data_IF_645152208157
#
_entry.id   IF_645152208157
#
_cell.length_a   1.000
_cell.length_b   1.000
_cell.length_c   1.000
_cell.angle_alpha   90.00
_cell.angle_beta   90.00
_cell.angle_gamma   90.00
#
_symmetry.space_group_name_H-M   'P 1'
#
loop_
_entity.id
_entity.type
_entity.pdbx_description
1 polymer ?
#
# COMPACT_ATOMS: atom_id res chain seq x y z
N UNK A 1 -72.94 6.46 -23.81
CA UNK A 1 -72.17 8.10 -23.99
C UNK A 1 -70.81 7.68 -23.54
N UNK A 2 -69.70 7.41 -24.80
CA UNK A 2 -67.96 7.32 -24.57
C UNK A 2 -67.94 8.72 -24.79
N UNK A 3 -66.37 8.81 -24.19
CA UNK A 3 -65.28 9.68 -24.41
C UNK A 3 -63.98 9.16 -24.09
N UNK A 4 -63.17 8.13 -24.51
CA UNK A 4 -62.14 8.43 -25.20
C UNK A 4 -60.97 8.03 -25.22
N UNK A 5 -60.15 7.30 -25.24
CA UNK A 5 -58.50 6.50 -24.79
C UNK A 5 -57.43 7.31 -25.40
N UNK A 6 -56.62 7.03 -24.68
CA UNK A 6 -55.23 7.01 -24.76
C UNK A 6 -54.33 7.99 -25.22
N UNK A 7 -53.24 8.23 -24.57
CA UNK A 7 -52.00 7.32 -24.30
C UNK A 7 -50.83 7.61 -23.30
N UNK A 8 -50.67 6.48 -22.59
CA UNK A 8 -48.97 6.54 -21.94
C UNK A 8 -48.14 7.26 -20.93
N UNK A 9 -47.82 6.94 -20.49
CA UNK A 9 -47.13 6.64 -18.95
C UNK A 9 -46.73 5.34 -18.81
N UNK A 10 -47.07 3.92 -19.05
CA UNK A 10 -46.27 3.36 -18.99
C UNK A 10 -44.51 3.02 -18.78
N UNK A 11 -44.21 2.66 -17.63
CA UNK A 11 -42.70 3.58 -17.93
C UNK A 11 -42.31 4.43 -17.21
N UNK A 12 -41.89 4.50 -16.05
CA UNK A 12 -40.85 4.18 -15.72
C UNK A 12 -40.86 4.45 -14.04
N UNK A 13 -41.69 3.25 -12.95
CA UNK A 13 -41.38 3.48 -11.72
C UNK A 13 -39.96 2.64 -11.89
N UNK A 14 -38.94 3.12 -11.83
CA UNK A 14 -37.31 2.93 -11.66
C UNK A 14 -37.31 2.07 -10.13
N UNK A 15 -37.53 1.01 -9.94
CA UNK A 15 -37.05 -0.10 -8.74
C UNK A 15 -35.41 0.28 -9.32
N UNK A 16 -35.00 1.29 -9.09
CA UNK A 16 -33.32 1.65 -7.97
C UNK A 16 -33.46 0.40 -6.66
N UNK A 17 -33.66 -1.01 -7.08
CA UNK A 17 -32.97 -1.67 -5.47
C UNK A 17 -31.76 -1.00 -5.20
N UNK A 18 -32.00 -0.42 -4.31
CA UNK A 18 -31.22 -0.11 -3.11
C UNK A 18 -30.60 -1.19 -2.66
N UNK A 19 -29.57 -2.06 -3.53
CA UNK A 19 -29.24 -3.61 -2.98
C UNK A 19 -28.48 -2.88 -2.16
N UNK A 20 -28.74 -4.31 -0.83
CA UNK A 20 -28.15 -4.50 0.72
C UNK A 20 -27.30 -4.22 0.33
N UNK A 21 -25.81 -3.46 0.51
CA UNK A 21 -24.81 -3.53 0.51
C UNK A 21 -24.50 -4.38 2.03
N UNK A 22 -24.81 -6.10 1.39
CA UNK A 22 -24.64 -7.04 2.27
C UNK A 22 -22.95 -6.84 2.46
N UNK A 23 -22.56 -6.31 2.92
CA UNK A 23 -21.38 -6.36 3.61
C UNK A 23 -20.89 -7.76 4.12
N UNK A 24 -20.52 -8.91 3.28
CA UNK A 24 -20.71 -9.83 3.80
C UNK A 24 -19.20 -9.82 4.47
N UNK A 25 -19.77 -9.71 5.53
CA UNK A 25 -18.77 -9.23 7.08
C UNK A 25 -17.34 -9.63 6.49
N UNK A 26 -16.59 -9.46 5.74
CA UNK A 26 -15.06 -10.00 5.47
C UNK A 26 -14.55 -10.51 7.26
N UNK A 27 -14.40 -11.76 7.35
CA UNK A 27 -13.59 -12.16 8.83
C UNK A 27 -12.22 -11.97 8.08
N UNK A 28 -11.81 -10.83 8.65
CA UNK A 28 -10.78 -10.66 8.63
C UNK A 28 -10.04 -10.59 10.09
N UNK A 29 -8.89 -10.86 9.58
CA UNK A 29 -7.93 -12.07 10.09
C UNK A 29 -7.20 -10.99 11.33
N UNK A 30 -8.21 -10.36 12.41
CA UNK A 30 -7.52 -9.78 13.41
C UNK A 30 -6.28 -10.56 14.39
N UNK A 31 -6.95 -11.57 14.93
CA UNK A 31 -6.36 -12.55 15.70
C UNK A 31 -5.18 -13.16 15.53
N UNK A 32 -5.15 -14.33 13.98
CA UNK A 32 -4.35 -15.06 13.54
C UNK A 32 -3.36 -14.47 12.63
N UNK A 33 -3.56 -13.39 12.22
CA UNK A 33 -2.76 -12.74 11.20
C UNK A 33 -1.65 -11.82 12.36
N UNK A 34 -2.37 -10.96 13.31
CA UNK A 34 -1.12 -10.40 14.38
C UNK A 34 -0.08 -10.65 14.85
N UNK A 35 0.05 -12.16 15.38
CA UNK A 35 0.83 -12.30 15.70
C UNK A 35 2.45 -12.41 14.10
N UNK A 36 1.88 -12.98 13.32
CA UNK A 36 2.39 -12.93 12.24
C UNK A 36 3.30 -11.77 11.79
N UNK A 37 2.44 -10.76 12.06
CA UNK A 37 2.81 -9.52 11.73
C UNK A 37 3.96 -9.22 12.36
N UNK A 38 3.18 -9.48 13.90
CA UNK A 38 4.25 -8.66 14.71
C UNK A 38 5.81 -9.64 15.13
N UNK A 39 5.63 -10.85 14.95
CA UNK A 39 7.50 -11.36 14.61
C UNK A 39 7.94 -10.72 13.24
N UNK A 40 6.92 -10.94 12.13
CA UNK A 40 7.90 -9.98 11.01
C UNK A 40 8.64 -8.62 11.20
N UNK A 41 7.56 -7.71 11.71
CA UNK A 41 8.19 -6.26 12.52
C UNK A 41 9.41 -6.45 13.14
N UNK A 42 8.99 -7.50 13.81
CA UNK A 42 10.39 -7.50 15.08
C UNK A 42 11.59 -8.21 14.60
N UNK A 43 11.32 -9.12 13.73
CA UNK A 43 12.45 -9.88 12.68
C UNK A 43 13.05 -8.38 11.97
N UNK A 44 12.48 -8.05 11.50
CA UNK A 44 12.83 -6.69 10.34
C UNK A 44 13.45 -5.57 10.91
N UNK A 45 12.79 -5.18 12.50
CA UNK A 45 13.80 -4.04 13.27
C UNK A 45 15.31 -4.64 13.64
N UNK A 46 15.28 -5.83 13.94
CA UNK A 46 16.43 -6.88 14.46
C UNK A 46 17.64 -6.77 13.40
N UNK A 47 17.20 -7.25 12.52
CA UNK A 47 17.83 -7.15 11.28
C UNK A 47 18.36 -6.22 10.50
N UNK A 48 17.84 -5.14 11.04
CA UNK A 48 17.93 -3.47 10.30
C UNK A 48 18.56 -2.97 11.54
N UNK A 49 18.77 -3.06 12.78
CA UNK A 49 19.51 -2.98 13.57
C UNK A 49 20.95 -3.65 13.59
N UNK A 50 20.97 -4.79 13.33
CA UNK A 50 21.96 -5.39 13.18
C UNK A 50 23.29 -5.04 12.26
N UNK A 51 22.44 -4.60 10.62
CA UNK A 51 23.40 -4.15 9.96
C UNK A 51 23.55 -3.10 10.03
N UNK A 52 23.19 -2.07 10.60
CA UNK A 52 23.20 -0.84 10.62
C UNK A 52 24.57 -1.02 11.53
N UNK A 53 24.72 -1.40 12.50
CA UNK A 53 25.89 -1.82 13.39
C UNK A 53 27.21 -2.70 12.69
N UNK A 54 26.93 -3.29 12.25
CA UNK A 54 27.58 -4.51 11.34
C UNK A 54 28.95 -2.95 10.10
N UNK A 55 27.59 -2.44 9.82
CA UNK A 55 27.98 -1.51 8.11
C UNK A 55 28.93 -0.51 9.09
N UNK A 56 28.99 0.29 10.40
CA UNK A 56 29.23 1.28 11.09
C UNK A 56 30.83 0.57 10.96
N UNK A 57 30.81 -0.98 11.97
CA UNK A 57 31.66 -1.33 12.24
C UNK A 57 33.13 -1.30 10.97
N UNK A 58 32.75 -2.53 9.89
CA UNK A 58 33.05 -2.72 8.80
C UNK A 58 33.52 -1.19 7.71
N UNK A 59 33.14 0.14 8.17
CA UNK A 59 33.74 1.15 7.38
C UNK A 59 34.53 1.94 8.78
N UNK A 60 34.89 1.46 9.86
CA UNK A 60 36.25 1.73 10.57
C UNK A 60 36.92 0.93 10.23
N UNK A 61 36.78 0.10 10.79
CA UNK A 61 37.75 -1.56 10.81
C UNK A 61 38.42 -1.84 8.96
N UNK A 62 37.96 -2.09 8.18
CA UNK A 62 37.66 -2.55 7.14
C UNK A 62 38.84 -1.40 5.89
N UNK A 63 37.66 -0.38 6.28
CA UNK A 63 38.04 0.70 5.05
C UNK A 63 38.84 1.81 5.69
N UNK A 64 39.53 1.49 7.01
CA UNK A 64 39.78 2.94 8.14
C UNK A 64 39.62 4.06 8.10
N UNK A 65 38.01 4.34 7.88
CA UNK A 65 37.74 5.20 7.56
C UNK A 65 37.40 6.19 9.16
N UNK A 66 37.71 7.52 9.08
CA UNK A 66 38.21 8.10 10.46
C UNK A 66 36.72 8.20 11.19
N UNK A 67 36.27 7.55 12.26
CA UNK A 67 35.06 7.72 12.93
C UNK A 67 34.16 8.37 12.81
N UNK A 68 34.56 9.35 12.85
CA UNK A 68 33.62 10.68 12.78
C UNK A 68 33.15 10.57 10.87
N UNK A 69 33.99 10.58 10.03
CA UNK A 69 33.14 10.33 8.87
C UNK A 69 32.36 9.06 8.73
N UNK A 70 32.70 7.81 9.47
CA UNK A 70 31.51 6.83 9.09
C UNK A 70 30.82 7.10 9.98
N UNK A 71 30.74 7.59 10.73
CA UNK A 71 29.32 8.24 11.82
C UNK A 71 28.85 9.21 11.02
N UNK A 72 28.92 10.17 9.84
CA UNK A 72 28.59 10.50 8.94
C UNK A 72 27.58 10.12 8.18
N UNK A 73 28.51 8.83 7.41
CA UNK A 73 27.76 7.85 6.69
C UNK A 73 26.67 7.21 7.24
N UNK A 74 26.60 6.85 8.20
CA UNK A 74 25.89 6.00 9.01
C UNK A 74 24.43 6.70 9.48
N UNK A 75 24.67 7.86 9.00
CA UNK A 75 23.44 8.87 9.78
C UNK A 75 22.64 9.55 8.25
N UNK A 76 23.53 9.66 7.14
CA UNK A 76 22.98 9.18 6.23
C UNK A 76 22.19 8.29 5.83
N UNK A 77 22.89 6.48 5.83
CA UNK A 77 21.99 5.36 5.84
C UNK A 77 21.02 5.49 6.28
N UNK A 78 20.82 5.94 7.73
CA UNK A 78 19.76 6.17 8.72
C UNK A 78 18.97 6.82 8.21
N UNK A 79 19.37 8.19 7.82
CA UNK A 79 18.19 9.06 6.68
C UNK A 79 17.59 8.41 5.58
N UNK A 80 18.28 7.62 4.92
CA UNK A 80 17.51 6.59 3.64
C UNK A 80 16.95 5.70 4.36
N UNK A 81 17.25 4.85 5.64
CA UNK A 81 16.05 4.14 5.83
C UNK A 81 14.74 4.45 6.41
N UNK A 82 14.90 5.65 6.61
CA UNK A 82 13.88 6.32 7.39
C UNK A 82 12.56 6.91 6.06
N UNK A 83 13.39 7.54 5.54
CA UNK A 83 13.14 8.00 3.85
C UNK A 83 12.51 6.66 2.70
N UNK A 84 12.41 5.32 2.93
CA UNK A 84 12.49 4.60 2.28
C UNK A 84 10.81 3.60 2.80
N UNK A 85 10.38 4.02 3.46
CA UNK A 85 8.55 3.42 4.02
C UNK A 85 7.80 4.91 3.47
N UNK A 86 8.61 5.66 3.46
CA UNK A 86 7.81 7.40 2.75
C UNK A 86 7.31 6.60 1.73
N UNK A 87 8.52 6.19 0.88
CA UNK A 87 8.82 6.34 -0.41
C UNK A 87 7.77 4.90 -0.76
N UNK A 88 8.46 3.83 0.18
CA UNK A 88 7.00 2.66 -0.34
C UNK A 88 5.74 3.04 -0.22
N UNK A 89 5.56 3.42 0.97
CA UNK A 89 4.06 3.83 1.12
C UNK A 89 3.56 4.53 -0.47
N UNK A 90 4.17 5.82 -0.97
CA UNK A 90 3.57 6.29 -1.90
C UNK A 90 3.98 5.34 -3.03
N UNK A 91 4.15 4.76 -3.34
CA UNK A 91 4.52 3.38 -4.31
C UNK A 91 3.42 2.59 -4.05
N UNK A 92 3.08 1.96 -2.76
CA UNK A 92 2.05 1.02 -2.58
C UNK A 92 0.46 1.82 -2.77
N UNK A 93 0.31 2.69 -2.44
CA UNK A 93 -0.73 3.24 -2.64
C UNK A 93 -0.85 4.19 -3.81
N UNK A 94 0.09 4.37 -4.63
CA UNK A 94 -0.32 4.21 -6.11
C UNK A 94 -0.78 3.00 -6.81
N UNK A 95 -0.02 2.08 -6.44
CA UNK A 95 -0.34 0.85 -7.45
C UNK A 95 -1.36 -0.18 -6.66
N UNK A 96 -1.87 0.49 -5.59
CA UNK A 96 -2.19 -0.74 -4.91
C UNK A 96 -4.68 -0.17 -5.65
N UNK A 97 -4.68 1.11 -6.19
CA UNK A 97 -5.63 1.45 -6.26
C UNK A 97 -5.40 1.60 -8.05
N UNK A 98 -4.97 2.76 -8.41
CA UNK A 98 -5.61 3.75 -9.24
C UNK A 98 -4.07 3.38 -10.63
N UNK A 99 -2.98 2.98 -10.52
CA UNK A 99 -2.11 2.98 -11.25
C UNK A 99 -2.29 1.71 -12.11
N UNK A 100 -3.05 0.44 -11.76
CA UNK A 100 -3.38 -0.60 -11.83
C UNK A 100 -3.71 -0.74 -13.18
N UNK A 101 -5.25 0.14 -12.85
CA UNK A 101 -6.03 0.94 -14.01
C UNK A 101 -5.49 1.59 -15.10
N UNK A 102 -4.69 2.76 -14.54
CA UNK A 102 -3.90 3.48 -15.83
C UNK A 102 -3.10 2.57 -17.12
N UNK A 103 -2.16 1.73 -16.08
CA UNK A 103 -1.41 0.71 -16.88
C UNK A 103 -2.12 -0.27 -17.74
N UNK A 104 -3.29 -1.05 -17.41
CA UNK A 104 -3.68 -1.76 -18.31
C UNK A 104 -4.95 -1.05 -18.83
N UNK A 105 -4.93 -0.08 -19.23
CA UNK A 105 -5.86 0.99 -20.17
C UNK A 105 -4.72 1.54 -20.88
N UNK A 106 -3.70 1.61 -20.93
CA UNK A 106 -2.37 2.33 -21.43
C UNK A 106 -2.24 0.94 -22.61
N UNK A 107 -2.20 0.03 -21.97
CA UNK A 107 -1.56 -1.11 -22.80
C UNK A 107 -2.90 -1.85 -23.87
N UNK A 108 -4.08 -1.41 -23.26
CA UNK A 108 -4.97 -1.59 -24.29
C UNK A 108 -5.46 -0.84 -25.44
N UNK A 109 -5.49 0.50 -24.85
CA UNK A 109 -5.15 1.56 -26.34
C UNK A 109 -4.12 1.33 -27.20
N UNK A 110 -2.99 1.08 -26.60
CA UNK A 110 -1.85 0.87 -28.06
C UNK A 110 -2.08 -0.35 -28.71
N UNK A 111 -2.81 -1.55 -28.36
CA UNK A 111 -2.87 -2.92 -29.05
C UNK A 111 -4.45 -2.41 -29.99
#
# INVERSE_FOLDING_TARGET
>A
MGTKEIPVSSEYNKHDEEAPTTQIGRKEGGWITFPFITVALTGLTVAASGWMTNLIVYLIEQFNVKNIRATQISNVVNGCTNFIPIAGAIIADSYLGNFFVISVSSITSVL
#
